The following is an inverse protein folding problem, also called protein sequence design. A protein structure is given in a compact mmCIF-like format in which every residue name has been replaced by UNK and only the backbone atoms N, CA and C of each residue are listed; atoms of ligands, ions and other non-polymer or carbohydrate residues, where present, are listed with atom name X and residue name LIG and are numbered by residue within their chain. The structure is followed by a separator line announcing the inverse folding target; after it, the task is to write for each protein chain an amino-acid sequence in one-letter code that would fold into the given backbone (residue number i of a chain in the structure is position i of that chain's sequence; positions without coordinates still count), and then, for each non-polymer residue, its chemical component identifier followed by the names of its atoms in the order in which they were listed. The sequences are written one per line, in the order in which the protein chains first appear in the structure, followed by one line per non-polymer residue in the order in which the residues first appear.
data_IF_449790655302
#
_entry.id   IF_449790655302
#
_cell.length_a   1.000
_cell.length_b   1.000
_cell.length_c   1.000
_cell.angle_alpha   90.00
_cell.angle_beta   90.00
_cell.angle_gamma   90.00
#
_symmetry.space_group_name_H-M   'P 1'
#
loop_
_entity.id
_entity.type
_entity.pdbx_description
1 polymer ?
#
# COMPACT_ATOMS: atom_id res chain seq x y z
N UNK A 1 11.07 0.19 -22.63
CA UNK A 1 9.82 1.26 -23.09
C UNK A 1 9.88 1.15 -24.66
N UNK A 2 10.65 1.27 -25.30
CA UNK A 2 10.66 0.66 -27.16
C UNK A 2 10.27 -0.68 -27.20
N UNK A 3 10.82 -1.98 -26.93
CA UNK A 3 10.04 -2.57 -27.53
C UNK A 3 8.51 -2.66 -27.23
N UNK A 4 8.15 -2.58 -25.86
CA UNK A 4 6.53 -2.65 -26.23
C UNK A 4 5.76 -1.91 -26.77
N UNK A 5 6.02 -0.76 -27.24
CA UNK A 5 5.70 -0.23 -28.34
C UNK A 5 5.43 -0.51 -29.96
N UNK A 6 6.62 -2.03 -30.37
CA UNK A 6 6.34 -2.63 -31.49
C UNK A 6 5.39 -3.90 -30.91
N UNK A 7 6.09 -4.50 -30.31
CA UNK A 7 5.43 -5.56 -29.81
C UNK A 7 3.95 -5.60 -29.61
N UNK A 8 3.55 -4.69 -28.53
CA UNK A 8 1.78 -4.02 -27.95
C UNK A 8 1.98 -4.98 -26.70
N UNK A 9 2.99 -5.62 -26.31
CA UNK A 9 3.55 -6.46 -25.11
C UNK A 9 4.73 -6.35 -24.27
N UNK A 10 4.31 -6.26 -23.15
CA UNK A 10 5.64 -6.06 -22.20
C UNK A 10 6.40 -7.51 -22.13
N UNK A 11 7.91 -6.83 -22.19
CA UNK A 11 8.82 -7.99 -21.56
C UNK A 11 8.53 -9.17 -20.18
N UNK A 12 7.81 -8.30 -19.77
CA UNK A 12 7.30 -9.37 -18.45
C UNK A 12 6.57 -10.50 -19.01
N UNK A 13 5.61 -9.97 -19.72
CA UNK A 13 4.46 -11.11 -20.48
C UNK A 13 5.41 -12.27 -20.84
N UNK A 14 6.11 -11.97 -21.55
CA UNK A 14 6.74 -13.36 -22.21
C UNK A 14 7.99 -13.67 -20.95
N UNK A 15 8.41 -12.94 -19.96
CA UNK A 15 9.14 -13.73 -18.28
C UNK A 15 7.78 -14.72 -17.43
N UNK A 16 6.83 -14.37 -17.74
CA UNK A 16 5.27 -14.16 -16.97
C UNK A 16 4.91 -15.61 -17.50
N UNK A 17 5.13 -15.81 -18.99
CA UNK A 17 4.47 -16.59 -20.00
C UNK A 17 5.50 -18.19 -19.66
N UNK A 18 6.83 -18.30 -19.35
CA UNK A 18 7.56 -19.63 -18.84
C UNK A 18 6.78 -19.87 -17.42
N UNK A 19 6.13 -19.59 -16.63
CA UNK A 19 5.01 -19.65 -15.20
C UNK A 19 3.94 -20.75 -15.66
N UNK A 20 3.48 -20.46 -16.86
CA UNK A 20 2.27 -20.80 -17.54
C UNK A 20 1.93 -22.49 -16.81
N UNK A 21 3.30 -23.15 -17.39
CA UNK A 21 3.10 -24.33 -17.42
C UNK A 21 3.26 -25.00 -15.65
N UNK A 22 4.11 -24.11 -15.26
CA UNK A 22 4.19 -24.70 -13.70
C UNK A 22 2.40 -24.62 -12.92
N UNK A 23 1.52 -23.36 -13.19
CA UNK A 23 0.54 -22.81 -12.64
C UNK A 23 -0.25 -23.97 -13.25
N UNK A 24 -0.63 -24.31 -14.78
CA UNK A 24 -1.31 -25.01 -15.76
C UNK A 24 -1.44 -26.60 -14.55
N UNK A 25 -0.06 -26.75 -14.01
CA UNK A 25 -0.23 -28.16 -13.54
C UNK A 25 -0.76 -28.28 -12.00
N UNK A 26 -0.50 -27.17 -11.36
CA UNK A 26 -1.49 -26.66 -10.21
C UNK A 26 -3.14 -26.38 -10.65
N UNK A 27 -3.35 -25.60 -11.42
CA UNK A 27 -5.05 -25.88 -11.70
C UNK A 27 -5.55 -27.21 -12.22
N UNK A 28 -5.12 -27.88 -13.18
CA UNK A 28 -5.35 -29.33 -12.99
C UNK A 28 -5.38 -30.48 -11.63
N UNK A 29 -4.60 -29.98 -10.89
CA UNK A 29 -4.54 -31.00 -10.09
C UNK A 29 -5.54 -30.16 -8.65
N UNK A 30 -5.56 -29.01 -8.63
CA UNK A 30 -6.73 -28.33 -7.62
C UNK A 30 -7.50 -27.36 -8.00
N UNK A 31 -8.99 -27.99 -8.38
CA UNK A 31 -10.04 -27.45 -8.89
C UNK A 31 -10.53 -26.20 -7.92
N UNK A 32 -10.30 -24.75 -8.63
CA UNK A 32 -10.88 -23.69 -8.73
C UNK A 32 -12.02 -23.07 -8.96
N UNK A 33 -12.72 -21.96 -8.51
CA UNK A 33 -13.82 -22.10 -8.98
C UNK A 33 -13.63 -20.27 -9.75
N UNK A 34 -12.80 -19.92 -8.67
CA UNK A 34 -12.09 -18.30 -9.21
C UNK A 34 -10.44 -18.12 -8.86
N UNK A 35 -9.68 -17.44 -9.44
CA UNK A 35 -8.57 -16.94 -9.23
C UNK A 35 -8.73 -14.98 -8.79
N UNK A 36 -8.44 -15.01 -7.81
CA UNK A 36 -8.02 -13.78 -7.26
C UNK A 36 -6.72 -13.02 -7.17
N UNK A 37 -6.29 -11.80 -8.14
CA UNK A 37 -5.19 -11.48 -8.31
C UNK A 37 -4.36 -10.20 -7.92
N UNK A 38 -4.11 -9.97 -7.20
CA UNK A 38 -3.79 -8.41 -6.33
C UNK A 38 -2.19 -7.89 -7.06
N UNK A 39 -2.23 -8.50 -7.92
CA UNK A 39 -0.71 -8.07 -9.08
C UNK A 39 -0.89 -8.58 -10.29
N UNK A 40 -0.13 -7.71 -11.19
CA UNK A 40 -0.03 -8.20 -12.63
C UNK A 40 0.33 -9.29 -13.03
N UNK A 41 1.48 -9.32 -12.51
CA UNK A 41 1.98 -10.93 -13.11
C UNK A 41 1.45 -12.23 -13.26
N UNK A 42 0.98 -12.71 -11.83
CA UNK A 42 -0.06 -13.77 -12.47
C UNK A 42 -1.53 -13.29 -13.42
N UNK A 43 -1.68 -12.42 -13.50
CA UNK A 43 -3.00 -11.84 -14.35
C UNK A 43 -2.46 -12.01 -16.04
N UNK A 44 -0.99 -11.57 -16.08
CA UNK A 44 -0.22 -11.82 -17.13
C UNK A 44 0.01 -13.12 -17.48
N UNK A 45 0.02 -14.32 -16.54
CA UNK A 45 0.62 -16.13 -16.88
C UNK A 45 -0.80 -16.22 -17.34
N UNK A 46 -2.44 -16.49 -16.40
CA UNK A 46 -3.02 -16.70 -17.08
C UNK A 46 -3.78 -15.86 -18.45
N UNK A 47 -3.68 -14.70 -18.48
CA UNK A 47 -3.47 -13.92 -20.17
C UNK A 47 -3.23 -15.01 -20.39
N UNK A 48 -1.86 -15.57 -21.07
CA UNK A 48 -0.88 -16.10 -21.67
C UNK A 48 -1.83 -17.51 -22.11
N UNK A 49 -1.95 -18.21 -20.97
CA UNK A 49 -3.02 -19.44 -20.91
C UNK A 49 -3.68 -19.51 -21.56
N UNK A 50 -4.93 -18.66 -21.36
CA UNK A 50 -6.12 -18.32 -21.90
C UNK A 50 -5.91 -18.09 -23.38
N UNK A 51 -4.76 -17.46 -24.07
CA UNK A 51 -3.92 -17.09 -25.36
C UNK A 51 -4.05 -18.24 -25.93
N UNK A 52 -3.11 -19.43 -24.87
CA UNK A 52 -2.73 -20.84 -25.53
C UNK A 52 -4.04 -21.89 -25.71
N UNK A 53 -5.39 -21.49 -25.42
CA UNK A 53 -6.56 -22.34 -25.23
C UNK A 53 -6.42 -22.59 -24.08
N UNK A 54 -5.75 -22.94 -23.36
CA UNK A 54 -5.49 -23.58 -22.03
C UNK A 54 -6.87 -23.03 -21.55
N UNK A 55 -7.88 -23.54 -20.54
CA UNK A 55 -8.65 -23.94 -19.72
C UNK A 55 -8.05 -23.06 -18.11
N UNK A 56 -9.02 -21.77 -17.78
CA UNK A 56 -8.71 -20.99 -16.96
C UNK A 56 -9.50 -21.11 -15.91
N UNK A 57 -10.16 -20.52 -14.53
CA UNK A 57 -10.75 -20.50 -13.83
C UNK A 57 -11.33 -18.90 -14.10
N UNK A 58 -12.50 -18.53 -13.19
CA UNK A 58 -12.91 -17.04 -13.68
C UNK A 58 -11.20 -16.02 -13.10
N UNK A 59 -11.30 -15.09 -13.74
CA UNK A 59 -10.35 -14.34 -13.17
C UNK A 59 -10.48 -13.05 -12.72
N UNK A 60 -10.36 -12.53 -11.35
CA UNK A 60 -10.18 -11.59 -10.96
C UNK A 60 -9.57 -10.44 -10.46
N UNK A 61 -8.38 -9.41 -11.01
CA UNK A 61 -7.74 -8.66 -10.91
C UNK A 61 -8.03 -7.57 -9.92
N UNK A 62 -7.24 -7.62 -9.08
CA UNK A 62 -7.69 -6.46 -8.35
C UNK A 62 -6.19 -5.02 -8.23
N UNK A 63 -6.68 -4.30 -8.64
CA UNK A 63 -5.68 -3.16 -8.86
C UNK A 63 -5.32 -2.33 -7.35
N UNK A 64 -3.91 -2.67 -6.93
CA UNK A 64 -3.54 -2.08 -5.65
C UNK A 64 -2.65 -0.81 -5.36
N UNK A 65 -3.26 -0.13 -6.70
CA UNK A 65 -2.47 1.01 -7.37
C UNK A 65 -3.91 2.45 -7.29
N UNK A 66 -3.66 3.65 -6.88
CA UNK A 66 -4.41 4.58 -7.32
C UNK A 66 -4.18 4.98 -8.21
N UNK A 67 -3.66 4.23 -9.64
CA UNK A 67 -3.63 4.57 -10.85
C UNK A 67 -3.39 3.86 -11.65
N UNK A 68 -4.02 3.47 -13.06
CA UNK A 68 -3.71 2.46 -13.69
C UNK A 68 -2.33 2.32 -14.56
N UNK A 69 -1.82 1.63 -13.61
CA UNK A 69 -0.70 1.20 -14.01
C UNK A 69 -0.35 0.53 -15.81
N UNK A 70 0.59 0.72 -16.70
CA UNK A 70 0.54 -0.28 -17.78
C UNK A 70 0.49 -1.08 -17.63
N UNK A 71 -0.20 -1.98 -18.96
CA UNK A 71 -0.18 -3.32 -18.88
C UNK A 71 -0.99 -4.15 -18.43
N UNK A 72 -2.31 -3.45 -17.54
CA UNK A 72 -3.25 -4.29 -17.18
C UNK A 72 -4.37 -3.85 -18.38
N UNK A 73 -4.51 -3.64 -19.48
CA UNK A 73 -5.09 -3.87 -20.90
C UNK A 73 -4.56 -4.67 -21.60
N UNK A 74 -3.38 -5.27 -21.41
CA UNK A 74 -2.97 -6.25 -22.00
C UNK A 74 -3.40 -7.40 -21.20
N UNK A 75 -4.15 -7.73 -19.93
CA UNK A 75 -4.32 -9.04 -19.30
C UNK A 75 -6.33 -9.01 -20.13
N UNK A 76 -6.41 -10.30 -19.88
CA UNK A 76 -7.95 -10.68 -20.30
C UNK A 76 -8.60 -11.31 -18.97
N UNK A 77 -8.24 -10.12 -17.87
CA UNK A 77 -9.39 -10.65 -16.68
C UNK A 77 -10.85 -10.84 -17.25
N UNK A 78 -11.61 -11.51 -16.04
CA UNK A 78 -12.77 -11.39 -16.62
C UNK A 78 -13.81 -10.27 -15.84
N UNK A 79 -13.23 -10.10 -14.83
CA UNK A 79 -13.17 -8.77 -13.68
C UNK A 79 -12.09 -8.01 -13.18
N UNK A 80 -12.19 -6.52 -12.90
CA UNK A 80 -11.11 -6.00 -12.73
C UNK A 80 -11.67 -4.95 -11.62
N UNK A 81 -10.86 -5.18 -10.34
CA UNK A 81 -11.65 -4.59 -9.05
C UNK A 81 -10.69 -3.20 -8.88
N UNK A 82 -10.83 -2.33 -9.10
CA UNK A 82 -10.53 -1.00 -9.44
C UNK A 82 -10.37 -0.07 -7.70
N UNK A 83 -9.75 0.88 -7.46
CA UNK A 83 -9.46 1.66 -5.86
C UNK A 83 -10.91 2.36 -6.03
N UNK A 84 -11.16 3.02 -7.62
CA UNK A 84 -12.10 4.30 -7.31
C UNK A 84 -12.89 4.40 -9.12
N UNK A 85 -14.14 5.27 -9.26
CA UNK A 85 -14.22 5.24 -10.47
C UNK A 85 -13.57 6.06 -11.41
N UNK A 86 -12.54 6.96 -10.99
CA UNK A 86 -11.89 8.06 -11.72
C UNK A 86 -10.57 6.93 -12.16
N UNK A 87 -10.07 5.65 -11.29
CA UNK A 87 -9.19 4.80 -11.72
C UNK A 87 -10.26 4.23 -12.94
N UNK A 88 -11.41 4.11 -12.77
CA UNK A 88 -11.75 3.17 -13.84
C UNK A 88 -12.19 3.58 -15.34
N UNK A 89 -12.42 5.11 -15.17
CA UNK A 89 -12.27 5.74 -16.24
C UNK A 89 -11.28 5.91 -17.04
N UNK A 90 -9.55 5.81 -16.21
CA UNK A 90 -8.47 5.59 -16.76
C UNK A 90 -8.09 4.49 -17.53
N UNK A 91 -8.59 3.38 -16.85
CA UNK A 91 -8.74 1.96 -17.70
C UNK A 91 -9.46 1.69 -18.86
N UNK A 92 -10.85 2.22 -18.62
CA UNK A 92 -11.37 1.98 -19.85
C UNK A 92 -11.19 3.42 -20.86
N UNK A 93 -10.49 4.28 -20.78
CA UNK A 93 -9.49 5.14 -22.07
C UNK A 93 -8.12 3.97 -22.27
N UNK A 94 -7.27 2.68 -21.77
CA UNK A 94 -6.91 2.61 -22.46
C UNK A 94 -6.96 1.16 -22.62
N UNK A 95 -8.60 0.62 -22.74
CA UNK A 95 -9.36 -0.35 -23.40
C UNK A 95 -9.66 -1.36 -22.93
N UNK A 96 -9.78 -1.37 -21.46
CA UNK A 96 -10.32 -2.61 -20.87
C UNK A 96 -11.59 -1.82 -20.57
N UNK A 97 -12.70 -2.95 -21.00
CA UNK A 97 -14.18 -2.61 -21.02
C UNK A 97 -14.64 -2.23 -19.86
N UNK A 98 -15.89 -1.34 -20.22
CA UNK A 98 -16.40 -0.57 -18.42
C UNK A 98 -17.27 -1.53 -17.60
N UNK A 99 -17.86 -2.91 -18.72
CA UNK A 99 -18.36 -3.81 -18.00
C UNK A 99 -17.86 -4.61 -17.07
N UNK A 100 -16.76 -4.54 -17.23
CA UNK A 100 -15.51 -5.79 -16.66
C UNK A 100 -15.14 -4.85 -15.31
N UNK A 101 -15.10 -3.64 -15.16
CA UNK A 101 -14.48 -2.86 -14.41
C UNK A 101 -15.72 -2.59 -13.04
N UNK A 102 -15.12 -2.94 -11.60
CA UNK A 102 -16.00 -3.18 -10.68
C UNK A 102 -14.84 -1.47 -9.48
N UNK A 103 -15.65 -0.89 -9.51
CA UNK A 103 -15.21 0.39 -8.40
C UNK A 103 -16.00 0.05 -7.35
N UNK A 104 -15.67 -0.88 -6.84
CA UNK A 104 -15.19 -1.04 -4.91
C UNK A 104 -14.23 -1.00 -3.92
N UNK A 105 -12.93 -0.52 -4.87
CA UNK A 105 -12.36 -0.36 -3.41
C UNK A 105 -11.08 -1.44 -3.23
N UNK A 106 -9.82 -0.48 -2.61
CA UNK A 106 -8.64 -1.81 -2.55
C UNK A 106 -9.32 -2.58 -1.21
N UNK A 107 -9.18 -3.82 -1.18
CA UNK A 107 -9.40 -4.45 -0.21
C UNK A 107 -8.08 -4.33 1.05
N UNK A 108 -8.91 -4.41 2.25
CA UNK A 108 -8.09 -3.67 3.49
C UNK A 108 -8.65 -5.27 4.60
N UNK A 109 -7.70 -5.98 5.73
CA UNK A 109 -8.03 -6.05 6.63
C UNK A 109 -8.93 -5.92 7.68
N UNK A 110 -10.17 -6.14 8.18
CA UNK A 110 -10.84 -5.98 8.76
C UNK A 110 -10.05 -5.02 10.35
N UNK A 111 -8.88 -5.30 10.39
CA UNK A 111 -7.94 -5.08 12.12
C UNK A 111 -7.97 -4.05 11.81
N UNK A 112 -8.08 -3.49 10.77
CA UNK A 112 -7.51 -1.74 10.29
C UNK A 112 -8.96 -1.16 10.39
N UNK A 113 -10.25 -1.72 9.82
CA UNK A 113 -11.41 -0.78 10.41
C UNK A 113 -12.28 -1.06 11.29
N UNK A 114 -11.78 -2.24 12.71
CA UNK A 114 -12.23 -2.55 13.65
C UNK A 114 -12.09 -1.16 14.73
N UNK A 115 -12.94 -0.52 15.24
CA UNK A 115 -12.42 0.87 16.25
C UNK A 115 -12.40 0.14 17.48
N UNK A 116 -11.25 0.88 18.15
CA UNK A 116 -10.53 0.79 19.33
C UNK A 116 -10.01 2.17 20.11
N UNK A 117 -10.31 2.37 21.46
CA UNK A 117 -10.40 3.33 22.11
C UNK A 117 -8.48 3.42 22.11
N UNK A 118 -8.27 4.68 21.93
CA UNK A 118 -6.56 4.91 21.53
C UNK A 118 -6.10 4.69 23.12
N UNK A 119 -6.40 5.05 24.13
CA UNK A 119 -5.61 4.88 25.49
C UNK A 119 -5.67 3.43 25.61
N UNK A 120 -6.64 2.44 25.60
CA UNK A 120 -5.98 1.49 25.37
C UNK A 120 -5.26 0.47 24.60
N UNK A 121 -5.39 0.97 22.96
CA UNK A 121 -4.50 0.79 22.48
C UNK A 121 -2.44 0.91 22.73
N UNK A 122 -2.58 2.15 23.26
CA UNK A 122 -1.40 2.88 23.96
C UNK A 122 -0.98 2.00 24.67
N UNK A 123 -1.70 1.81 25.80
CA UNK A 123 -1.25 1.11 26.49
C UNK A 123 -0.95 -0.75 26.52
N UNK A 124 -1.82 -1.33 25.39
CA UNK A 124 -1.18 -2.34 24.48
C UNK A 124 -0.11 -2.29 24.59
N UNK A 125 1.04 -1.74 23.39
CA UNK A 125 1.50 -0.99 22.90
C UNK A 125 2.61 -0.55 23.80
N UNK A 126 2.15 0.03 24.78
CA UNK A 126 3.54 0.70 25.93
C UNK A 126 3.89 2.05 25.54
N UNK A 127 3.08 2.80 24.84
CA UNK A 127 3.19 4.02 24.51
C UNK A 127 2.37 5.11 25.09
N UNK A 128 3.56 5.88 25.02
CA UNK A 128 2.94 7.27 26.30
C UNK A 128 1.18 7.74 25.79
N UNK A 129 0.74 7.60 27.03
CA UNK A 129 -0.57 8.31 26.57
C UNK A 129 -1.03 9.90 26.41
N UNK A 130 -0.21 10.77 26.84
CA UNK A 130 -0.36 11.83 26.56
C UNK A 130 0.75 12.68 25.62
N UNK A 131 0.93 11.87 25.08
CA UNK A 131 1.83 12.78 24.14
C UNK A 131 1.16 12.17 22.38
N UNK A 132 1.71 13.71 21.71
CA UNK A 132 1.45 13.56 20.12
C UNK A 132 2.45 12.49 20.00
N UNK A 133 1.89 11.61 18.89
CA UNK A 133 2.67 10.61 18.59
C UNK A 133 2.78 10.70 16.87
N UNK A 134 3.36 10.69 16.34
CA UNK A 134 4.18 10.65 14.73
C UNK A 134 4.49 8.98 14.76
N UNK A 135 3.95 8.49 13.26
CA UNK A 135 3.98 7.24 12.85
C UNK A 135 4.98 7.33 11.62
N UNK A 136 6.44 7.20 11.43
CA UNK A 136 6.94 6.84 10.12
C UNK A 136 7.15 6.02 9.66
N UNK A 137 6.27 5.29 8.19
CA UNK A 137 6.93 4.06 7.57
C UNK A 137 7.11 4.13 6.13
N UNK A 138 7.88 3.35 6.05
CA UNK A 138 8.64 2.96 4.27
C UNK A 138 7.72 1.83 3.65
N UNK A 139 6.98 1.44 3.92
CA UNK A 139 5.63 0.16 3.83
C UNK A 139 6.75 -0.65 3.69
N UNK A 140 6.42 -2.35 3.22
CA UNK A 140 6.56 -3.56 3.84
C UNK A 140 8.31 -3.71 3.76
N UNK A 141 8.78 -2.98 2.65
CA UNK A 141 10.54 -3.26 1.99
C UNK A 141 10.87 -2.03 2.80
N UNK A 142 10.39 -1.21 3.97
CA UNK A 142 11.33 -0.24 4.35
C UNK A 142 11.88 0.46 3.15
N UNK A 143 11.60 0.84 2.30
CA UNK A 143 11.63 1.97 0.89
C UNK A 143 11.06 3.40 1.58
N UNK A 144 12.17 3.79 1.13
CA UNK A 144 12.14 5.42 1.42
C UNK A 144 13.63 5.77 2.40
N UNK A 145 13.75 7.40 2.51
CA UNK A 145 15.01 7.57 3.64
C UNK A 145 13.96 7.67 5.02
N UNK A 146 13.54 6.68 5.21
CA UNK A 146 13.24 6.31 6.93
C UNK A 146 14.19 7.50 7.50
N UNK A 147 15.37 7.26 7.36
CA UNK A 147 16.50 8.19 8.25
C UNK A 147 16.23 9.64 8.20
N UNK A 148 16.10 9.75 6.81
CA UNK A 148 16.18 11.76 6.71
C UNK A 148 14.92 11.86 7.34
N UNK A 149 13.92 11.17 7.26
CA UNK A 149 12.65 12.43 7.36
C UNK A 149 12.21 12.12 8.67
N UNK A 150 12.90 10.95 9.66
CA UNK A 150 12.74 10.25 11.21
C UNK A 150 13.87 11.99 11.37
N UNK A 151 14.74 12.15 10.79
CA UNK A 151 15.62 13.35 11.24
C UNK A 151 14.90 14.98 11.05
N UNK A 152 14.35 14.88 10.24
CA UNK A 152 13.74 16.30 9.78
C UNK A 152 12.40 16.39 10.67
N UNK A 153 11.63 15.19 11.44
CA UNK A 153 10.78 15.63 12.14
C UNK A 153 11.47 15.62 13.47
N UNK A 154 12.01 15.11 13.56
CA UNK A 154 13.20 15.15 15.56
C UNK A 154 13.31 16.94 15.40
N UNK A 155 13.74 17.49 14.23
CA UNK A 155 14.40 18.88 13.94
C UNK A 155 12.80 19.73 14.29
N UNK A 156 11.70 19.23 14.28
CA UNK A 156 10.55 20.33 14.20
C UNK A 156 9.54 20.02 15.11
N UNK A 157 9.65 18.50 15.96
CA UNK A 157 8.48 18.22 17.05
C UNK A 157 9.09 18.94 18.55
N UNK A 158 8.09 19.32 18.73
CA UNK A 158 8.12 19.22 20.12
C UNK A 158 8.86 18.45 21.43
N UNK A 159 9.22 18.81 22.53
CA UNK A 159 9.99 18.09 23.34
C UNK A 159 9.06 17.08 24.09
N UNK A 160 7.41 17.61 24.02
CA UNK A 160 6.34 16.57 24.22
C UNK A 160 6.01 15.56 23.14
N UNK A 161 6.52 15.48 22.20
CA UNK A 161 5.90 14.88 20.89
C UNK A 161 6.56 13.46 21.02
N UNK A 162 6.67 12.55 20.37
CA UNK A 162 6.63 11.16 20.25
C UNK A 162 7.09 10.56 18.85
N UNK A 163 8.12 9.98 17.85
CA UNK A 163 8.09 9.48 16.92
C UNK A 163 8.08 8.08 17.28
N UNK A 164 7.46 6.83 16.33
CA UNK A 164 7.63 5.60 16.33
C UNK A 164 7.66 5.45 14.65
N UNK A 165 9.12 4.64 14.61
CA UNK A 165 9.29 4.54 13.19
C UNK A 165 9.24 2.94 12.93
N UNK A 166 8.97 2.69 11.89
CA UNK A 166 8.53 1.29 11.38
C UNK A 166 9.64 0.77 10.08
N UNK A 167 9.99 -0.12 10.17
CA UNK A 167 11.52 -0.29 9.47
C UNK A 167 10.84 -1.44 8.62
N UNK A 168 9.77 -2.28 8.80
CA UNK A 168 9.39 -3.22 8.12
C UNK A 168 10.61 -4.66 7.79
N UNK A 169 10.51 -5.08 6.51
CA UNK A 169 11.26 -6.11 6.96
C UNK A 169 12.45 -5.35 6.58
N UNK A 170 13.12 -4.85 6.31
CA UNK A 170 14.56 -3.93 6.13
C UNK A 170 15.57 -4.14 7.78
N UNK A 171 16.00 -5.14 7.67
CA UNK A 171 16.76 -5.27 9.19
C UNK A 171 18.24 -4.46 9.03
N UNK A 172 18.63 -4.60 7.90
CA UNK A 172 19.79 -2.95 8.01
C UNK A 172 19.59 -1.75 8.75
N UNK A 173 18.36 -1.89 7.70
CA UNK A 173 17.50 -0.06 8.58
C UNK A 173 16.98 0.19 9.94
N UNK A 174 16.32 -1.15 10.45
CA UNK A 174 16.22 -1.06 11.75
C UNK A 174 17.34 -1.10 12.81
N UNK A 175 18.31 -2.12 12.51
CA UNK A 175 19.48 -2.61 12.88
C UNK A 175 20.25 -0.93 13.26
N UNK A 176 20.50 -0.25 12.39
CA UNK A 176 21.27 0.96 11.88
C UNK A 176 19.90 2.02 12.55
N UNK A 177 19.14 2.24 13.32
CA UNK A 177 18.47 3.33 13.42
C UNK A 177 17.80 3.07 14.89
N UNK A 178 18.03 1.82 15.51
CA UNK A 178 18.15 1.51 16.56
C UNK A 178 19.06 2.31 17.50
N UNK A 179 20.37 1.70 16.76
CA UNK A 179 22.01 2.17 17.19
C UNK A 179 21.54 3.87 17.30
N UNK A 180 21.36 4.50 16.49
CA UNK A 180 21.27 5.79 16.03
C UNK A 180 20.27 6.59 17.44
N UNK A 181 19.26 6.01 17.56
CA UNK A 181 17.90 6.58 18.58
C UNK A 181 18.06 5.67 19.93
N UNK A 182 19.16 4.68 19.96
CA UNK A 182 19.21 4.21 21.34
C UNK A 182 18.93 5.24 22.61
N UNK A 183 19.49 6.13 22.67
CA UNK A 183 19.44 7.50 23.67
C UNK A 183 18.42 8.28 23.68
N UNK A 184 17.25 8.12 22.86
CA UNK A 184 16.57 9.22 22.53
C UNK A 184 14.86 8.74 22.90
N UNK A 185 14.74 8.97 24.32
CA UNK A 185 13.07 8.63 24.74
C UNK A 185 12.12 8.53 23.97
N UNK A 186 11.95 10.02 22.88
CA UNK A 186 10.56 10.16 22.25
C UNK A 186 11.11 9.32 20.99
N UNK A 187 12.06 8.54 20.33
CA UNK A 187 11.76 7.75 19.26
C UNK A 187 12.06 6.43 19.25
N UNK A 188 11.03 6.11 19.17
CA UNK A 188 11.11 4.28 18.81
C UNK A 188 11.25 3.71 18.06
N UNK A 189 12.18 3.13 17.44
CA UNK A 189 12.63 1.76 16.18
C UNK A 189 11.71 0.72 16.52
N UNK A 190 11.03 0.53 15.30
CA UNK A 190 10.49 -0.65 15.25
C UNK A 190 10.83 -1.72 14.15
N UNK A 191 11.15 -2.77 14.41
CA UNK A 191 11.15 -3.62 12.79
C UNK A 191 9.87 -3.77 12.34
N UNK A 192 10.04 -5.70 12.01
CA UNK A 192 8.80 -5.81 11.42
C UNK A 192 7.44 -5.99 12.47
N UNK A 193 6.12 -5.62 12.38
CA UNK A 193 5.69 -5.75 12.79
C UNK A 193 4.26 -6.56 12.18
N UNK A 194 3.33 -7.43 12.80
CA UNK A 194 2.01 -7.55 12.77
C UNK A 194 0.54 -6.74 13.56
N UNK A 195 1.51 -5.62 14.26
CA UNK A 195 0.23 -5.43 15.03
C UNK A 195 0.35 -3.50 13.99
N UNK A 196 0.24 -3.49 12.58
CA UNK A 196 0.37 -2.16 12.17
C UNK A 196 -0.60 -1.25 12.30
N UNK A 197 -2.28 -1.85 12.15
CA UNK A 197 -3.32 -1.46 12.38
C UNK A 197 -3.53 -0.88 13.96
N UNK A 198 -3.03 -2.06 15.04
CA UNK A 198 -2.79 -1.01 16.02
C UNK A 198 -2.20 0.58 15.90
N UNK A 199 -0.86 0.25 15.70
CA UNK A 199 0.35 1.43 15.20
C UNK A 199 -0.44 2.28 15.07
N UNK A 200 -1.75 2.21 14.03
CA UNK A 200 -2.26 3.59 13.15
C UNK A 200 -3.44 4.16 13.93
N UNK A 201 -3.83 3.21 14.75
CA UNK A 201 -5.08 3.74 16.00
C UNK A 201 -4.12 4.52 16.95
N UNK A 202 -2.89 3.79 17.46
CA UNK A 202 -2.35 4.50 18.28
C UNK A 202 -1.72 6.03 18.22
N UNK A 203 -1.16 6.35 17.17
CA UNK A 203 -0.63 7.72 15.94
C UNK A 203 -2.23 8.55 16.33
N UNK A 204 -1.11 9.57 15.88
CA UNK A 204 -1.67 10.86 15.51
C UNK A 204 -2.02 11.36 14.22
N UNK A 205 -0.59 10.89 13.61
CA UNK A 205 -0.63 11.56 12.26
C UNK A 205 0.87 10.51 11.77
N UNK A 206 0.37 9.99 9.80
CA UNK A 206 1.48 8.80 9.44
C UNK A 206 2.09 10.01 8.62
N UNK A 207 3.16 9.90 8.58
CA UNK A 207 4.20 9.74 7.77
C UNK A 207 4.71 8.47 6.69
N UNK A 208 4.56 8.44 5.39
CA UNK A 208 4.74 7.63 4.53
C UNK A 208 4.97 7.61 3.33
N UNK A 209 5.69 6.98 2.55
CA UNK A 209 5.52 7.14 0.72
C UNK A 209 4.31 7.07 0.38
N UNK A 210 3.74 7.66 -0.76
CA UNK A 210 2.22 7.44 -1.53
C UNK A 210 2.28 5.92 -1.89
N UNK A 211 1.76 4.93 -1.65
CA UNK A 211 1.05 2.94 -1.99
C UNK A 211 -0.08 3.38 -1.49
N UNK A 212 -0.80 2.39 -2.54
CA UNK A 212 -1.86 2.02 -2.57
C UNK A 212 -2.44 1.29 -1.03
N UNK A 213 -2.04 0.16 -1.07
CA UNK A 213 -2.54 -0.01 0.29
C UNK A 213 -2.29 0.36 1.59
N UNK A 214 -1.01 1.22 1.65
CA UNK A 214 -1.09 1.39 3.17
C UNK A 214 -1.74 2.79 3.47
N UNK A 215 -1.82 3.22 2.16
CA UNK A 215 -3.00 4.83 1.95
C UNK A 215 -4.29 4.57 2.55
N UNK A 216 -4.45 3.49 1.98
CA UNK A 216 -6.17 2.81 2.11
C UNK A 216 -6.05 1.95 3.61
N UNK A 217 -5.41 1.40 4.06
CA UNK A 217 -5.14 0.82 5.77
C UNK A 217 -5.69 2.45 6.39
N UNK A 218 -4.61 3.52 6.08
CA UNK A 218 -4.67 4.97 6.79
C UNK A 218 -5.49 5.16 7.09
N UNK A 219 -6.58 5.47 5.96
CA UNK A 219 -7.75 5.85 5.47
C UNK A 219 -9.28 5.54 6.25
N UNK A 220 -8.57 3.95 5.96
CA UNK A 220 -9.93 3.22 7.05
C UNK A 220 -9.82 3.05 8.47
N UNK A 221 -8.66 3.21 8.75
CA UNK A 221 -7.84 3.37 10.13
C UNK A 221 -8.14 4.60 10.84
N UNK A 222 -8.66 5.84 9.70
CA UNK A 222 -8.81 7.35 10.34
C UNK A 222 -8.05 8.32 10.46
N UNK A 223 -6.52 7.32 10.92
CA UNK A 223 -5.20 8.18 10.99
C UNK A 223 -5.14 9.16 9.52
N UNK A 224 -4.54 10.62 9.92
CA UNK A 224 -4.69 11.67 9.06
C UNK A 224 -3.57 11.06 8.60
N UNK A 225 -2.87 11.42 7.29
CA UNK A 225 -1.41 10.78 6.65
C UNK A 225 -1.08 11.77 5.97
N UNK A 226 0.40 12.02 5.64
CA UNK A 226 1.23 13.07 4.71
C UNK A 226 2.08 11.85 4.11
N UNK A 227 1.87 12.37 2.53
CA UNK A 227 2.30 11.37 1.91
C UNK A 227 3.81 11.63 1.37
N UNK A 228 4.01 13.21 1.19
CA UNK A 228 5.27 13.87 1.14
C UNK A 228 6.68 13.36 1.15
N UNK A 229 7.11 13.04 0.56
CA UNK A 229 8.77 12.76 0.86
C UNK A 229 10.17 13.48 0.73
N UNK A 230 9.49 15.00 0.06
CA UNK A 230 10.64 16.01 -0.25
C UNK A 230 10.53 17.16 -0.03
N UNK A 231 9.53 17.86 1.15
CA UNK A 231 9.48 18.83 1.82
C UNK A 231 8.27 18.94 2.90
N UNK A 232 8.66 18.05 4.17
CA UNK A 232 7.75 18.70 5.49
C UNK A 232 7.05 19.72 5.34
N UNK A 233 5.46 19.87 5.09
CA UNK A 233 5.27 21.15 5.46
C UNK A 233 5.76 21.47 6.93
N UNK A 234 5.46 22.96 7.24
CA UNK A 234 5.65 23.59 8.43
C UNK A 234 4.66 22.67 9.48
N UNK A 235 4.88 22.65 10.49
CA UNK A 235 4.38 21.87 11.26
C UNK A 235 3.13 23.25 11.94
N UNK A 236 2.18 23.44 11.12
CA UNK A 236 1.26 24.58 11.90
C UNK A 236 0.32 23.60 12.53
N UNK A 237 0.21 23.33 13.85
CA UNK A 237 -0.99 22.60 14.92
C UNK A 237 -2.42 22.71 14.11
N UNK A 238 -2.76 24.22 13.06
CA UNK A 238 -3.98 24.16 12.68
C UNK A 238 -4.29 23.80 11.23
N UNK A 239 -3.13 23.51 10.36
CA UNK A 239 -3.10 23.46 8.98
C UNK A 239 -3.13 21.98 8.64
N UNK A 240 -2.55 21.16 9.22
CA UNK A 240 -2.69 19.81 8.76
C UNK A 240 -3.66 19.43 8.68
N UNK A 241 -4.79 19.82 9.26
CA UNK A 241 -6.42 18.85 9.55
C UNK A 241 -7.28 19.38 7.76
N UNK A 242 -6.87 20.47 7.78
CA UNK A 242 -7.74 21.06 6.49
C UNK A 242 -6.95 20.79 4.85
N UNK A 243 -5.86 20.31 4.81
CA UNK A 243 -5.31 20.06 3.90
C UNK A 243 -5.56 18.76 3.76
N UNK A 244 -5.33 17.80 4.48
CA UNK A 244 -5.61 15.95 4.33
C UNK A 244 -6.55 15.70 3.72
N UNK A 245 -8.11 16.68 4.11
CA UNK A 245 -9.60 16.49 3.22
C UNK A 245 -9.78 16.94 2.13
N UNK A 246 -8.60 17.82 1.60
CA UNK A 246 -8.37 18.36 0.33
C UNK A 246 -8.15 18.11 -0.97
N UNK A 247 -7.04 16.84 -0.75
CA UNK A 247 -6.50 16.63 -1.60
C UNK A 247 -6.42 15.04 -2.20
N UNK A 248 -7.37 13.99 -1.27
CA UNK A 248 -7.80 12.68 -1.30
C UNK A 248 -9.36 13.10 -1.12
N UNK A 249 -9.85 12.96 -2.30
CA UNK A 249 -11.45 13.25 -2.18
C UNK A 249 -12.47 12.35 -1.27
N UNK A 250 -12.93 12.79 -0.62
CA UNK A 250 -13.98 12.31 -0.18
C UNK A 250 -14.63 11.29 -0.30
N UNK A 251 -13.84 10.13 0.55
CA UNK A 251 -14.39 8.84 0.45
C UNK A 251 -15.77 8.91 1.15
N UNK A 252 -16.92 9.13 0.85
CA UNK A 252 -18.32 8.48 1.68
C UNK A 252 -18.65 6.88 1.20
#
# INVERSE_FOLDING_TARGET
MVISRITKKSPVYYVNAKMGKYLQKYLEEEKFDALLMPHLYPSETLTYMKRQGIEVPLMAAIMTDYTCIPFWEETRCDYYIVPHEDVAKVCEKRGIPEEKLLSIGIPVSDKFTKTAEKSKVREHLKLPKDRRLFLVMGGSMGAGDLEKLTMQLEKRMEASDGIIVICGNNKKIFQKMKKDYQHHENIQIVGQTKQMSLYMKACDILYTKPGGLTSTEAAVSGIPQDCSTSNLPVLEPASVLSRSYGSCGSFR
#
